data_IF_159885163911
#
_entry.id   IF_159885163911
#
_cell.length_a   1.000
_cell.length_b   1.000
_cell.length_c   1.000
_cell.angle_alpha   90.00
_cell.angle_beta   90.00
_cell.angle_gamma   90.00
#
_symmetry.space_group_name_H-M   'P 1'
#
loop_
_entity.id
_entity.type
_entity.pdbx_description
1 polymer ?
#
# COMPACT_ATOMS: atom_id res chain seq x y z
N UNK A 1 0.40 -12.09 -32.56
CA UNK A 1 -0.87 -12.20 -32.69
C UNK A 1 -1.90 -11.81 -31.36
N UNK A 2 -2.52 -11.10 -31.99
CA UNK A 2 -3.15 -10.28 -30.53
C UNK A 2 -4.05 -11.13 -29.47
N UNK A 3 -4.10 -11.00 -28.18
CA UNK A 3 -5.02 -11.37 -27.32
C UNK A 3 -5.12 -10.05 -26.33
N UNK A 4 -5.41 -8.94 -26.54
CA UNK A 4 -6.03 -8.33 -25.28
C UNK A 4 -7.28 -7.86 -25.61
N UNK A 5 -8.32 -9.06 -25.35
CA UNK A 5 -9.31 -9.03 -24.76
C UNK A 5 -8.76 -8.60 -23.60
N UNK A 6 -9.04 -7.38 -22.63
CA UNK A 6 -9.15 -6.18 -21.77
C UNK A 6 -10.33 -7.25 -21.04
N UNK A 7 -9.53 -7.88 -20.06
CA UNK A 7 -10.71 -9.23 -19.28
C UNK A 7 -11.43 -8.28 -18.48
N UNK A 8 -12.86 -8.26 -18.61
CA UNK A 8 -13.72 -7.54 -17.67
C UNK A 8 -13.51 -7.92 -16.74
N UNK A 9 -13.75 -7.37 -15.53
CA UNK A 9 -13.27 -7.57 -14.09
C UNK A 9 -14.74 -8.26 -13.33
N UNK A 10 -14.25 -9.49 -12.99
CA UNK A 10 -16.02 -10.15 -12.54
C UNK A 10 -17.27 -9.73 -11.93
N UNK A 11 -16.72 -8.41 -11.47
CA UNK A 11 -17.91 -7.25 -10.22
C UNK A 11 -18.27 -6.14 -10.99
N UNK A 12 -17.46 -6.15 -13.12
CA UNK A 12 -17.67 -4.28 -13.21
C UNK A 12 -19.29 -4.48 -13.90
N UNK A 13 -20.22 -5.57 -13.85
CA UNK A 13 -21.71 -5.20 -13.99
C UNK A 13 -22.10 -5.29 -12.61
N UNK A 14 -22.15 -5.33 -11.52
CA UNK A 14 -22.46 -5.35 -9.76
C UNK A 14 -21.90 -4.44 -9.30
N UNK A 15 -21.34 -3.06 -10.09
CA UNK A 15 -20.97 -1.88 -9.74
C UNK A 15 -22.40 -0.68 -9.35
N UNK A 16 -22.22 -0.20 -8.88
CA UNK A 16 -23.54 0.92 -8.65
C UNK A 16 -22.28 2.36 -8.51
N UNK A 17 -23.51 3.23 -9.10
CA UNK A 17 -23.26 4.59 -9.27
C UNK A 17 -23.44 5.30 -8.35
N UNK A 18 -22.66 6.16 -7.81
CA UNK A 18 -22.81 7.43 -6.74
C UNK A 18 -23.33 8.29 -7.11
N UNK A 19 -24.32 9.21 -6.40
CA UNK A 19 -24.98 10.25 -7.01
C UNK A 19 -23.89 11.38 -5.77
N UNK A 20 -23.18 11.75 -6.57
CA UNK A 20 -22.29 12.74 -6.24
C UNK A 20 -22.56 14.28 -6.79
N UNK A 21 -22.60 15.30 -6.81
CA UNK A 21 -22.88 16.42 -7.99
C UNK A 21 -21.81 17.08 -8.02
N UNK A 22 -20.89 16.35 -8.22
CA UNK A 22 -19.13 16.81 -8.95
C UNK A 22 -19.68 16.16 -10.29
N UNK A 23 -18.40 16.84 -10.99
CA UNK A 23 -18.27 16.28 -12.65
C UNK A 23 -17.96 15.05 -12.73
N UNK A 24 -17.44 14.37 -11.68
CA UNK A 24 -16.52 12.87 -11.70
C UNK A 24 -17.73 12.23 -11.41
N UNK A 25 -18.31 11.44 -11.95
CA UNK A 25 -19.23 9.89 -11.61
C UNK A 25 -17.91 9.04 -10.69
N UNK A 26 -18.30 8.71 -9.50
CA UNK A 26 -17.24 7.87 -8.62
C UNK A 26 -18.65 6.32 -8.61
N UNK A 27 -17.73 5.11 -9.38
CA UNK A 27 -18.64 4.29 -9.04
C UNK A 27 -18.06 3.30 -7.55
N UNK A 28 -18.99 2.81 -7.14
CA UNK A 28 -18.85 1.44 -6.03
C UNK A 28 -18.77 0.04 -6.40
N UNK A 29 -17.90 -0.60 -6.16
CA UNK A 29 -17.36 -1.99 -6.08
C UNK A 29 -18.69 -2.79 -5.38
N UNK A 30 -19.66 -3.71 -5.36
CA UNK A 30 -19.91 -4.23 -4.41
C UNK A 30 -19.24 -4.70 -3.19
N UNK A 31 -19.69 -4.97 -1.58
CA UNK A 31 -19.19 -4.98 -0.20
C UNK A 31 -18.27 -5.86 -0.46
N UNK A 32 -18.03 -6.65 -0.81
CA UNK A 32 -17.08 -8.30 -0.63
C UNK A 32 -16.03 -7.42 -1.20
N UNK A 33 -15.89 -7.18 -2.30
CA UNK A 33 -14.46 -6.22 -2.92
C UNK A 33 -14.13 -5.01 -2.25
N UNK A 34 -14.79 -4.61 -1.89
CA UNK A 34 -14.58 -3.01 -1.27
C UNK A 34 -14.20 -4.08 -0.39
N UNK A 35 -14.27 -4.58 0.98
CA UNK A 35 -13.45 -5.26 2.28
C UNK A 35 -12.10 -6.25 1.82
N UNK A 36 -12.15 -6.89 0.60
CA UNK A 36 -11.27 -7.17 0.10
C UNK A 36 -10.22 -6.23 0.13
N UNK A 37 -10.33 -5.24 -0.81
CA UNK A 37 -9.22 -4.01 -0.82
C UNK A 37 -8.89 -3.38 0.16
N UNK A 38 -9.50 -3.42 1.02
CA UNK A 38 -9.01 -3.00 2.70
C UNK A 38 -8.52 -4.42 3.35
N UNK A 39 -8.44 -5.37 2.92
CA UNK A 39 -8.23 -6.49 3.89
C UNK A 39 -6.77 -6.54 2.80
N UNK A 40 -6.91 -6.40 1.57
CA UNK A 40 -5.33 -6.23 0.92
C UNK A 40 -4.26 -4.76 0.97
N UNK A 41 -5.21 -4.08 1.07
CA UNK A 41 -3.85 -2.93 1.76
C UNK A 41 -3.72 -3.12 3.71
N UNK A 42 -4.17 -3.63 4.03
CA UNK A 42 -4.01 -3.91 5.27
C UNK A 42 -2.50 -4.61 5.27
N UNK A 43 -3.05 -5.75 4.39
CA UNK A 43 -1.67 -6.65 4.23
C UNK A 43 -0.61 -6.27 3.68
N UNK A 44 -1.09 -5.47 2.96
CA UNK A 44 0.57 -4.63 2.16
C UNK A 44 0.96 -4.03 2.87
N UNK A 45 0.24 -3.14 4.17
CA UNK A 45 1.01 -2.14 4.81
C UNK A 45 1.54 -3.16 6.24
N UNK A 46 1.03 -3.79 6.72
CA UNK A 46 1.87 -4.97 7.82
C UNK A 46 2.88 -5.79 6.98
N UNK A 47 3.42 -6.40 5.71
CA UNK A 47 4.40 -6.65 4.73
C UNK A 47 5.04 -5.78 5.16
N UNK A 48 4.75 -4.23 4.42
CA UNK A 48 6.20 -3.03 4.15
C UNK A 48 6.52 -2.99 5.87
N UNK A 49 6.06 -2.90 6.60
CA UNK A 49 6.49 -2.72 8.15
C UNK A 49 7.20 -3.84 9.05
N UNK A 50 7.00 -5.02 8.24
CA UNK A 50 7.49 -6.22 9.09
C UNK A 50 8.34 -6.29 7.91
N UNK A 51 8.99 -5.96 6.80
CA UNK A 51 10.21 -7.16 5.63
C UNK A 51 10.92 -6.28 6.05
N UNK A 52 11.36 -4.95 6.93
CA UNK A 52 13.26 -4.66 7.09
C UNK A 52 13.39 -5.87 7.39
N UNK A 53 13.42 -6.60 8.22
CA UNK A 53 14.20 -7.38 8.77
C UNK A 53 14.23 -9.57 8.19
N UNK A 54 13.57 -8.99 7.00
CA UNK A 54 13.97 -10.21 6.15
C UNK A 54 15.08 -10.12 5.26
N UNK A 55 15.78 -11.61 4.74
CA UNK A 55 17.30 -11.49 3.68
C UNK A 55 16.67 -10.63 2.75
N UNK A 56 17.87 -9.91 1.93
CA UNK A 56 17.55 -9.02 0.65
C UNK A 56 16.53 -9.78 -0.58
N UNK A 57 17.00 -11.49 -0.69
CA UNK A 57 16.69 -12.04 -1.80
C UNK A 57 14.79 -12.09 -1.49
N UNK A 58 14.50 -12.10 -0.34
CA UNK A 58 13.45 -12.60 0.13
C UNK A 58 12.70 -10.87 -0.13
N UNK A 59 13.22 -10.35 0.31
CA UNK A 59 12.68 -8.80 0.29
C UNK A 59 12.41 -8.57 -1.24
N UNK A 60 13.44 -8.86 -2.49
CA UNK A 60 13.62 -8.57 -3.32
C UNK A 60 12.44 -9.34 -4.43
N UNK A 61 12.17 -10.88 -3.78
CA UNK A 61 10.88 -11.60 -4.40
C UNK A 61 9.57 -11.00 -4.25
N UNK A 62 9.37 -10.38 -3.00
CA UNK A 62 7.70 -10.70 -2.60
C UNK A 62 7.89 -8.87 -2.77
N UNK A 63 8.47 -8.20 -3.18
CA UNK A 63 8.42 -6.76 -3.15
C UNK A 63 6.77 -6.67 -4.75
N UNK A 64 6.82 -7.53 -5.40
CA UNK A 64 6.00 -7.55 -6.68
C UNK A 64 4.81 -8.13 -6.37
N UNK A 65 4.73 -8.69 -5.11
CA UNK A 65 3.48 -9.30 -4.70
C UNK A 65 2.54 -8.34 -4.22
N UNK A 66 3.50 -7.31 -3.51
CA UNK A 66 2.45 -6.09 -2.68
C UNK A 66 2.38 -4.70 -3.04
N UNK A 67 3.78 -4.78 -3.91
CA UNK A 67 3.53 -3.79 -4.58
C UNK A 67 3.37 -3.31 -6.49
N UNK A 68 2.88 -2.30 -7.38
CA UNK A 68 3.07 -2.30 -8.51
C UNK A 68 3.79 -1.10 -8.78
N UNK A 69 4.17 -0.74 -10.03
CA UNK A 69 4.40 0.13 -11.05
C UNK A 69 5.12 1.42 -10.57
N UNK A 70 5.10 2.30 -10.20
CA UNK A 70 6.20 3.18 -9.73
C UNK A 70 6.99 3.05 -8.09
N UNK A 71 5.94 2.76 -7.50
CA UNK A 71 6.16 2.32 -6.23
C UNK A 71 6.85 1.12 -6.27
N UNK A 72 6.99 -0.15 -6.88
CA UNK A 72 7.64 -1.33 -6.71
C UNK A 72 9.23 -0.70 -7.37
N UNK A 73 9.26 -0.11 -8.29
CA UNK A 73 10.25 0.56 -8.82
C UNK A 73 11.26 1.42 -8.06
N UNK A 74 10.60 2.26 -7.40
CA UNK A 74 11.26 2.84 -5.85
C UNK A 74 11.43 2.23 -4.88
N UNK A 75 10.53 1.18 -4.25
CA UNK A 75 11.16 0.23 -3.47
C UNK A 75 12.39 -0.89 -3.80
N UNK A 76 12.82 -1.12 -5.30
CA UNK A 76 13.79 -1.98 -5.33
C UNK A 76 15.01 -1.05 -6.07
N UNK A 77 14.62 0.06 -6.19
CA UNK A 77 15.93 1.15 -6.49
C UNK A 77 16.42 0.98 -4.67
N UNK A 78 15.43 1.58 -3.58
CA UNK A 78 15.74 1.76 -2.25
C UNK A 78 16.32 0.44 -1.69
N UNK A 79 16.10 -1.25 -2.11
CA UNK A 79 16.83 -1.83 -1.89
C UNK A 79 18.09 -2.23 -2.89
N UNK A 80 18.45 -1.86 -3.89
CA UNK A 80 19.71 -1.78 -3.87
C UNK A 80 20.63 -0.85 -3.63
N UNK A 81 20.39 0.38 -3.13
CA UNK A 81 21.06 1.21 -2.64
C UNK A 81 21.15 0.71 -1.32
N UNK A 82 20.10 0.10 -0.66
CA UNK A 82 20.71 -0.88 1.00
C UNK A 82 21.70 -1.58 1.00
N UNK A 83 21.55 -2.30 -0.46
CA UNK A 83 22.97 -3.26 -0.25
C UNK A 83 24.21 -3.01 -0.76
N UNK A 84 24.30 -1.73 -1.52
CA UNK A 84 25.50 -1.47 -1.91
C UNK A 84 25.92 -0.63 -1.14
N UNK A 85 24.93 0.47 0.09
CA UNK A 85 25.68 1.27 0.77
C UNK A 85 25.44 0.58 2.04
N UNK A 86 26.60 0.25 2.59
CA UNK A 86 26.58 -0.35 3.79
C UNK A 86 27.11 0.61 4.87
N UNK A 87 26.56 2.52 4.54
CA UNK A 87 27.19 3.14 5.37
C UNK A 87 26.32 3.93 6.27
N UNK A 88 24.43 3.16 5.94
CA UNK A 88 23.46 3.58 6.69
C UNK A 88 22.97 2.23 7.65
N UNK A 89 23.39 2.30 8.94
CA UNK A 89 23.40 1.82 9.79
C UNK A 89 22.01 1.70 10.70
N UNK A 90 20.55 1.99 9.98
CA UNK A 90 19.64 2.27 10.47
C UNK A 90 18.40 2.05 9.60
N UNK A 91 17.40 1.30 10.22
CA UNK A 91 16.13 1.34 9.58
C UNK A 91 14.89 1.45 10.42
N UNK A 92 13.67 2.22 9.91
CA UNK A 92 12.57 2.51 10.56
C UNK A 92 11.41 1.80 10.02
N UNK A 93 10.68 1.68 11.66
CA UNK A 93 9.37 0.96 11.22
C UNK A 93 8.14 1.95 12.32
N UNK A 94 7.12 2.41 10.88
CA UNK A 94 6.20 2.94 11.09
C UNK A 94 4.92 2.30 11.61
N UNK A 95 4.38 2.58 12.13
CA UNK A 95 2.95 1.42 13.51
C UNK A 95 2.67 3.12 13.21
N UNK A 96 1.02 2.36 13.14
CA UNK A 96 -0.38 3.39 13.37
C UNK A 96 -1.97 2.05 13.50
N UNK A 97 -2.33 2.90 13.64
CA UNK A 97 -4.12 2.31 14.08
C UNK A 97 -4.64 2.93 12.41
N UNK A 98 -5.09 1.76 11.78
CA UNK A 98 -5.68 2.07 10.60
C UNK A 98 -7.48 2.27 10.19
N UNK A 99 -7.83 3.74 10.18
CA UNK A 99 -9.42 3.55 9.55
C UNK A 99 -9.60 3.49 7.98
N UNK A 100 -10.02 2.78 7.64
CA UNK A 100 -9.82 2.99 5.71
C UNK A 100 -11.28 2.83 5.79
N UNK A 101 -11.60 4.00 4.56
CA UNK A 101 -12.75 4.61 4.00
C UNK A 101 -12.30 4.35 2.10
N UNK A 102 -12.92 2.92 1.52
CA UNK A 102 -12.63 3.17 -0.15
C UNK A 102 -14.08 4.03 -0.71
N UNK A 103 -13.72 5.06 -1.22
CA UNK A 103 -14.33 6.30 -1.64
C UNK A 103 -15.38 6.17 -2.69
N UNK A 104 -14.51 5.14 -4.10
CA UNK A 104 -14.94 5.16 -4.86
C UNK A 104 -13.87 4.26 -5.88
N UNK A 105 -14.02 4.35 -7.08
CA UNK A 105 -13.93 2.65 -8.11
C UNK A 105 -14.21 4.15 -9.48
N UNK A 106 -13.04 3.53 -10.45
CA UNK A 106 -12.97 4.00 -11.81
C UNK A 106 -14.29 3.49 -12.61
N UNK A 107 -14.59 4.32 -13.34
CA UNK A 107 -16.03 3.43 -14.34
C UNK A 107 -15.49 1.69 -14.89
N UNK A 108 -14.20 1.45 -15.23
CA UNK A 108 -13.94 0.51 -15.74
C UNK A 108 -13.47 -0.64 -14.40
N UNK A 109 -13.80 -0.30 -13.07
CA UNK A 109 -13.39 -1.09 -11.93
C UNK A 109 -11.97 -1.14 -11.60
N UNK A 110 -10.18 -0.82 -12.48
CA UNK A 110 -9.54 -1.38 -11.91
C UNK A 110 -8.50 0.20 -10.92
N UNK A 111 -9.71 0.79 -10.60
CA UNK A 111 -8.53 1.78 -10.02
C UNK A 111 -9.78 2.12 -8.51
N UNK A 112 -9.60 2.41 -7.32
CA UNK A 112 -9.82 3.17 -6.37
C UNK A 112 -9.48 3.96 -5.71
N UNK A 113 -9.96 4.82 -4.78
CA UNK A 113 -8.91 5.53 -4.01
C UNK A 113 -9.61 5.19 -2.88
N UNK A 114 -8.77 4.72 -1.85
CA UNK A 114 -8.77 4.46 -0.45
C UNK A 114 -7.91 5.98 0.03
N UNK A 115 -9.05 5.88 1.41
CA UNK A 115 -8.39 6.89 2.35
C UNK A 115 -8.11 6.24 3.75
N UNK A 116 -6.57 5.98 3.73
CA UNK A 116 -6.42 5.76 5.35
C UNK A 116 -6.35 6.56 6.18
N UNK A 117 -6.77 6.92 7.42
CA UNK A 117 -6.72 7.44 8.30
C UNK A 117 -6.49 6.66 9.46
N UNK A 118 -4.61 7.23 9.92
CA UNK A 118 -3.96 6.52 10.63
C UNK A 118 -3.83 7.74 11.70
N UNK A 119 -4.31 6.99 13.14
CA UNK A 119 -3.86 7.35 13.98
C UNK A 119 -2.84 6.95 15.16
N UNK A 120 -2.32 7.65 16.60
CA UNK A 120 -1.21 7.50 17.25
C UNK A 120 -0.33 6.79 16.32
N UNK A 121 0.34 7.14 15.21
CA UNK A 121 1.23 6.82 14.22
C UNK A 121 2.38 6.85 15.23
N UNK A 122 3.24 5.88 15.16
CA UNK A 122 5.02 6.15 15.76
C UNK A 122 5.97 5.48 15.05
N UNK A 123 6.90 6.04 14.56
CA UNK A 123 8.17 5.96 14.13
C UNK A 123 9.25 4.97 15.06
N UNK A 124 9.21 3.98 15.03
CA UNK A 124 10.49 3.24 15.97
C UNK A 124 11.51 2.82 15.12
N UNK A 125 12.78 3.69 14.98
CA UNK A 125 14.28 3.44 14.38
C UNK A 125 14.96 2.34 15.06
N UNK A 126 15.77 1.66 14.51
CA UNK A 126 16.67 0.44 14.94
C UNK A 126 18.04 0.34 14.36
N UNK A 127 18.72 -0.19 15.17
CA UNK A 127 19.84 -0.12 14.74
C UNK A 127 19.88 -1.74 13.70
N UNK A 128 20.57 -1.33 12.31
CA UNK A 128 20.47 -2.37 11.19
C UNK A 128 21.38 -3.88 11.64
N UNK A 129 22.44 -3.51 12.44
CA UNK A 129 23.50 -4.62 12.70
C UNK A 129 23.09 -5.49 13.94
N UNK A 130 22.39 -4.83 14.82
CA UNK A 130 21.84 -5.15 16.61
C UNK A 130 20.55 -5.36 16.55
N UNK A 131 19.60 -5.15 15.51
CA UNK A 131 18.37 -4.65 15.60
C UNK A 131 18.14 -4.36 16.88
N UNK A 132 18.71 -3.61 17.50
CA UNK A 132 18.03 -2.78 19.03
C UNK A 132 17.37 -1.18 18.56
N UNK A 133 16.51 -1.00 19.28
CA UNK A 133 15.73 0.05 19.20
C UNK A 133 16.59 1.18 19.54
N UNK A 134 16.70 2.11 18.74
CA UNK A 134 17.40 3.21 18.81
C UNK A 134 16.59 4.68 19.68
N UNK A 135 15.34 4.41 18.64
CA UNK A 135 14.46 5.86 19.38
C UNK A 135 13.48 5.80 18.82
N UNK A 136 12.20 5.69 19.38
CA UNK A 136 10.77 6.15 19.23
C UNK A 136 10.42 7.72 18.76
N UNK A 137 9.19 7.86 17.91
CA UNK A 137 9.40 8.96 18.02
C UNK A 137 7.95 8.96 17.30
N UNK A 138 6.85 9.89 18.12
CA UNK A 138 5.47 10.43 18.18
C UNK A 138 5.49 10.85 16.62
N UNK A 139 4.65 10.66 15.74
CA UNK A 139 4.40 11.50 14.86
C UNK A 139 2.92 12.00 14.63
N UNK A 140 1.94 11.72 15.67
CA UNK A 140 0.96 12.18 15.62
C UNK A 140 -0.21 11.57 14.84
N UNK A 141 -1.33 12.05 14.83
CA UNK A 141 -2.68 11.68 13.72
C UNK A 141 -2.46 11.74 12.37
N UNK A 142 -3.09 11.07 11.29
CA UNK A 142 -2.67 11.95 10.09
C UNK A 142 -3.62 11.22 8.90
N UNK A 143 -3.61 11.63 7.36
CA UNK A 143 -4.41 10.87 7.04
C UNK A 143 -3.90 10.56 5.74
N UNK A 144 -3.68 9.37 4.31
CA UNK A 144 -3.25 9.40 3.66
C UNK A 144 -4.27 9.15 2.24
N UNK A 145 -4.53 10.21 1.24
CA UNK A 145 -5.41 9.45 0.06
C UNK A 145 -4.59 8.75 -1.07
N UNK A 146 -4.78 7.70 -1.25
CA UNK A 146 -4.13 6.74 -2.35
C UNK A 146 -4.81 6.19 -3.19
N UNK A 147 -4.31 5.97 -4.73
CA UNK A 147 -4.79 5.47 -5.96
C UNK A 147 -4.41 4.02 -6.16
N UNK A 148 -5.44 3.19 -6.06
CA UNK A 148 -4.32 1.63 -6.17
C UNK A 148 -5.04 1.38 -7.38
N UNK A 149 -4.28 0.58 -8.26
CA UNK A 149 -4.40 0.15 -9.60
C UNK A 149 -4.12 -1.43 -9.68
#
# INVERSE_FOLDING_TARGET
>A
MASNSARKLPWINKMRRLRTGSASTDWMAPEHVVEKVQADYLAAVDWLQNSQTLPFAQHWRQAADWLAGPFLRRYQQLLLRQRSDRSVPIYGVLRADHQLEVRGFSKDGRRCWLIDRQHDRRMATYDRRTHERLVTQDMGSGAMVIVLV
#
